data_IF_713523200525
#
_entry.id   IF_713523200525
#
_cell.length_a   1.000
_cell.length_b   1.000
_cell.length_c   1.000
_cell.angle_alpha   90.00
_cell.angle_beta   90.00
_cell.angle_gamma   90.00
#
_symmetry.space_group_name_H-M   'P 1'
#
loop_
_entity.id
_entity.type
_entity.pdbx_description
1 polymer ?
#
# COMPACT_ATOMS: atom_id res chain seq x y z
N UNK A 1 -6.17 -32.40 -0.32
CA UNK A 1 -5.90 -33.55 -0.53
C UNK A 1 -6.71 -34.47 -1.73
N UNK A 2 -6.69 -34.92 -3.02
CA UNK A 2 -7.22 -35.42 -3.41
C UNK A 2 -7.06 -36.55 -3.54
N UNK A 3 -8.47 -37.82 -3.57
CA UNK A 3 -8.91 -39.18 -3.41
C UNK A 3 -9.28 -39.74 -4.54
N UNK A 4 -8.59 -40.73 -4.72
CA UNK A 4 -8.49 -41.16 -5.94
C UNK A 4 -8.96 -42.61 -5.80
N UNK A 5 -10.45 -43.67 -6.56
CA UNK A 5 -10.43 -43.99 -6.50
C UNK A 5 -10.57 -45.64 -7.79
N UNK A 6 -10.43 -46.58 -7.56
CA UNK A 6 -10.28 -47.69 -8.74
C UNK A 6 -11.07 -48.80 -8.36
N UNK A 7 -11.45 -49.74 -9.69
CA UNK A 7 -12.51 -50.22 -9.84
C UNK A 7 -12.75 -51.44 -10.90
N UNK A 8 -12.05 -52.42 -10.47
CA UNK A 8 -11.57 -53.49 -11.78
C UNK A 8 -13.50 -54.22 -12.44
N UNK A 9 -13.41 -54.33 -13.54
CA UNK A 9 -14.63 -55.36 -14.18
C UNK A 9 -14.40 -56.48 -15.21
N UNK A 10 -15.07 -57.39 -14.95
CA UNK A 10 -14.86 -58.53 -15.61
C UNK A 10 -16.19 -59.07 -16.10
N UNK A 11 -15.70 -59.16 -17.30
CA UNK A 11 -17.66 -59.55 -17.96
C UNK A 11 -17.28 -60.45 -19.02
N UNK A 12 -17.98 -61.57 -18.77
CA UNK A 12 -18.31 -63.07 -19.75
C UNK A 12 -19.94 -63.18 -19.88
N UNK A 13 -20.03 -63.83 -20.56
CA UNK A 13 -21.22 -63.91 -21.14
C UNK A 13 -22.30 -62.77 -21.10
N UNK A 14 -22.54 -61.32 -21.27
CA UNK A 14 -23.12 -60.60 -20.71
C UNK A 14 -23.04 -60.29 -19.06
N UNK A 15 -22.91 -61.29 -18.18
CA UNK A 15 -22.87 -60.97 -16.94
C UNK A 15 -21.45 -60.29 -15.94
N UNK A 16 -21.42 -59.29 -15.69
CA UNK A 16 -20.26 -58.35 -14.61
C UNK A 16 -20.12 -58.95 -13.29
N UNK A 17 -19.09 -58.70 -12.81
CA UNK A 17 -18.37 -58.81 -11.82
C UNK A 17 -17.42 -57.64 -11.33
N UNK A 18 -17.80 -57.26 -10.17
CA UNK A 18 -16.45 -56.21 -10.17
C UNK A 18 -15.68 -56.80 -9.03
N UNK A 19 -14.49 -56.37 -9.00
CA UNK A 19 -13.21 -55.97 -7.97
C UNK A 19 -14.20 -55.48 -6.64
N UNK A 20 -13.59 -55.53 -5.56
CA UNK A 20 -13.42 -54.29 -4.67
C UNK A 20 -12.65 -52.98 -5.38
N UNK A 21 -13.39 -51.62 -4.62
CA UNK A 21 -12.63 -50.53 -4.74
C UNK A 21 -11.21 -50.44 -4.14
N UNK A 22 -10.68 -49.98 -4.52
CA UNK A 22 -9.32 -49.49 -3.87
C UNK A 22 -9.47 -47.88 -4.22
N UNK A 23 -8.52 -47.34 -2.71
CA UNK A 23 -8.10 -45.97 -2.83
C UNK A 23 -7.16 -45.52 -2.37
N UNK A 24 -6.63 -44.84 -3.00
CA UNK A 24 -5.73 -43.41 -2.92
C UNK A 24 -5.54 -42.27 -2.50
N UNK A 25 -4.65 -41.68 -2.39
CA UNK A 25 -4.45 -40.37 -2.33
C UNK A 25 -3.27 -39.73 -2.79
N UNK A 26 -3.54 -38.53 -3.34
CA UNK A 26 -2.52 -37.47 -3.69
C UNK A 26 -2.21 -36.67 -2.80
N UNK A 27 -0.80 -37.03 -2.03
CA UNK A 27 -0.06 -36.23 -1.41
C UNK A 27 0.78 -34.93 -1.73
N UNK A 28 0.26 -34.01 -1.57
CA UNK A 28 0.92 -32.48 -1.94
C UNK A 28 1.88 -32.67 -1.22
N UNK A 29 3.48 -32.73 -2.02
CA UNK A 29 4.57 -32.82 -0.98
C UNK A 29 5.64 -31.11 -1.26
N UNK A 30 5.17 -30.32 -2.15
CA UNK A 30 5.28 -28.99 -2.18
C UNK A 30 4.71 -27.80 -1.00
N UNK A 31 5.47 -27.20 -0.55
CA UNK A 31 4.32 -25.86 -0.10
C UNK A 31 5.05 -24.56 -0.66
N UNK A 32 4.03 -24.35 -0.82
CA UNK A 32 4.66 -22.20 -1.59
C UNK A 32 3.98 -21.53 -0.23
N UNK A 33 4.46 -20.21 0.05
CA UNK A 33 4.28 -19.62 1.00
C UNK A 33 4.66 -18.28 0.07
N UNK A 34 3.89 -17.13 0.18
CA UNK A 34 4.43 -15.51 0.07
C UNK A 34 3.58 -14.77 1.55
N UNK A 35 5.14 -14.05 1.47
CA UNK A 35 5.37 -13.09 2.79
C UNK A 35 5.40 -12.00 2.45
N UNK A 36 4.76 -10.68 3.08
CA UNK A 36 5.23 -9.42 2.43
C UNK A 36 6.46 -9.23 4.14
N UNK A 37 7.57 -8.35 3.50
CA UNK A 37 8.79 -7.91 4.35
C UNK A 37 8.32 -6.28 4.78
N UNK A 38 7.59 -5.97 3.67
CA UNK A 38 6.30 -4.28 4.53
C UNK A 38 5.98 -5.07 5.34
N UNK A 39 4.91 -3.38 6.35
CA UNK A 39 4.33 -4.00 7.27
C UNK A 39 2.92 -3.05 6.51
N UNK A 40 3.55 -1.76 6.23
CA UNK A 40 1.83 -1.15 5.19
C UNK A 40 2.51 -0.50 3.98
N UNK A 41 1.62 0.27 3.29
CA UNK A 41 2.43 1.07 2.40
C UNK A 41 1.85 2.70 1.94
N UNK A 42 2.38 3.99 1.71
CA UNK A 42 2.07 4.88 1.17
C UNK A 42 2.47 4.66 -0.52
N UNK A 43 1.78 5.13 -1.48
CA UNK A 43 2.01 5.50 -2.58
C UNK A 43 3.14 5.82 -3.06
N UNK A 44 3.91 5.27 -3.97
CA UNK A 44 5.32 5.50 -3.88
C UNK A 44 6.01 4.59 -3.66
N UNK A 45 5.76 4.09 -2.27
CA UNK A 45 6.67 3.21 -1.52
C UNK A 45 7.03 1.42 -2.18
N UNK A 46 8.08 1.39 -1.96
CA UNK A 46 8.59 -0.08 -2.21
C UNK A 46 8.51 -1.12 -1.40
N UNK A 47 7.63 -2.13 -1.94
CA UNK A 47 6.88 -3.12 -1.10
C UNK A 47 8.19 -4.09 -1.70
N UNK A 48 8.61 -4.94 -0.49
CA UNK A 48 9.33 -5.99 -0.49
C UNK A 48 8.09 -7.21 0.17
N UNK A 49 8.41 -8.61 -1.00
CA UNK A 49 7.81 -9.68 -0.96
C UNK A 49 8.70 -10.96 -1.03
N UNK A 50 8.75 -12.02 -0.11
CA UNK A 50 9.31 -12.95 -0.05
C UNK A 50 8.80 -14.36 -0.32
N UNK A 51 8.75 -15.16 -1.28
CA UNK A 51 8.35 -16.62 -1.42
C UNK A 51 9.35 -17.40 -0.96
N UNK A 52 8.81 -18.53 -0.54
CA UNK A 52 9.36 -19.59 0.40
C UNK A 52 8.48 -21.00 -0.37
N UNK A 53 9.24 -21.97 -1.07
CA UNK A 53 8.93 -23.09 -1.38
C UNK A 53 9.64 -24.23 -0.91
N UNK A 54 8.79 -25.20 -0.35
CA UNK A 54 9.49 -26.39 0.09
C UNK A 54 9.35 -27.79 -0.49
N UNK A 55 10.42 -28.54 -0.82
CA UNK A 55 10.35 -29.76 -1.24
C UNK A 55 10.23 -30.90 -0.27
N UNK A 56 9.95 -31.59 0.54
CA UNK A 56 9.44 -32.80 1.00
C UNK A 56 9.72 -34.32 0.29
N UNK A 57 9.49 -34.37 -1.04
CA UNK A 57 9.82 -35.34 -1.89
C UNK A 57 11.09 -35.63 -1.60
N UNK A 58 11.46 -36.57 -2.16
CA UNK A 58 12.89 -37.53 -2.57
C UNK A 58 13.31 -37.41 -3.64
N UNK A 59 12.74 -36.77 -4.54
CA UNK A 59 12.62 -36.43 -6.08
C UNK A 59 12.91 -34.41 -6.27
N UNK A 60 14.09 -34.14 -6.89
CA UNK A 60 13.85 -33.03 -7.50
C UNK A 60 12.77 -32.94 -8.14
N UNK A 61 12.08 -31.27 -7.47
CA UNK A 61 11.15 -30.86 -8.73
C UNK A 61 11.68 -29.60 -9.28
N UNK A 62 11.26 -29.84 -10.54
CA UNK A 62 12.24 -28.74 -11.78
C UNK A 62 11.65 -27.68 -12.73
N UNK A 63 11.70 -26.99 -13.61
CA UNK A 63 11.04 -25.76 -13.89
C UNK A 63 9.68 -25.48 -14.06
N UNK A 64 9.48 -25.17 -12.77
CA UNK A 64 8.45 -24.04 -11.69
C UNK A 64 8.52 -23.13 -12.43
N UNK A 65 7.31 -22.52 -12.89
CA UNK A 65 6.91 -21.16 -13.11
C UNK A 65 5.96 -20.80 -11.99
N UNK A 66 6.57 -19.07 -11.82
CA UNK A 66 5.64 -18.50 -10.74
C UNK A 66 4.81 -17.06 -11.35
N UNK A 67 3.80 -17.40 -11.15
CA UNK A 67 3.33 -16.12 -11.68
C UNK A 67 2.48 -15.11 -10.77
N UNK A 68 2.61 -14.38 -10.92
CA UNK A 68 2.55 -13.27 -9.42
C UNK A 68 1.26 -12.16 -10.42
N UNK A 69 -0.17 -11.75 -9.72
CA UNK A 69 -0.81 -11.21 -10.23
C UNK A 69 -0.76 -9.40 -9.69
N UNK A 70 0.60 -9.44 -9.13
CA UNK A 70 0.75 -7.95 -8.47
C UNK A 70 -0.14 -7.17 -7.70
N UNK A 71 -0.88 -7.59 -7.31
CA UNK A 71 -2.47 -7.06 -6.54
C UNK A 71 -3.65 -6.82 -7.78
N UNK A 72 -3.69 -7.16 -8.52
CA UNK A 72 -4.66 -7.24 -9.86
C UNK A 72 -5.71 -7.19 -8.94
N UNK A 73 -6.27 -6.42 -8.94
CA UNK A 73 -7.83 -5.98 -9.31
C UNK A 73 -9.51 -5.49 -9.66
N UNK A 74 -10.38 -5.84 -9.68
CA UNK A 74 -11.11 -4.60 -10.91
C UNK A 74 -11.91 -3.97 -9.69
N UNK A 75 -11.87 -2.69 -10.39
CA UNK A 75 -12.63 -1.47 -9.35
C UNK A 75 -14.13 -1.88 -9.23
N UNK A 76 -14.73 -0.51 -8.61
CA UNK A 76 -16.31 -0.76 -8.67
C UNK A 76 -16.76 -0.44 -9.95
N UNK A 77 -16.24 0.41 -11.23
CA UNK A 77 -16.55 0.56 -11.95
C UNK A 77 -16.36 -0.69 -13.11
N UNK A 78 -15.61 -1.55 -12.67
CA UNK A 78 -15.34 -2.80 -13.69
C UNK A 78 -14.10 -2.79 -14.22
N UNK A 79 -13.46 -1.61 -13.97
CA UNK A 79 -12.11 -1.57 -14.32
C UNK A 79 -11.32 -2.50 -13.69
N UNK A 80 -10.13 -3.02 -14.64
CA UNK A 80 -9.33 -4.42 -14.25
C UNK A 80 -8.08 -3.44 -13.85
N UNK A 81 -7.67 -3.06 -12.80
CA UNK A 81 -6.36 -2.83 -12.08
C UNK A 81 -5.03 -3.09 -11.75
N UNK A 82 -3.79 -3.19 -11.82
CA UNK A 82 -2.58 -3.70 -11.22
C UNK A 82 -2.06 -2.30 -10.40
N UNK A 83 -1.80 -2.48 -8.57
CA UNK A 83 -1.84 -1.70 -8.01
C UNK A 83 -0.48 -1.57 -7.87
N UNK A 84 0.15 -2.35 -8.44
CA UNK A 84 2.00 -2.80 -8.09
C UNK A 84 2.88 -2.66 -9.33
N UNK A 85 4.15 -2.56 -9.26
CA UNK A 85 4.44 -2.33 -10.36
C UNK A 85 6.11 -2.91 -10.24
N UNK A 86 6.67 -4.12 -11.03
CA UNK A 86 7.97 -4.86 -10.69
C UNK A 86 9.42 -3.75 -10.81
N UNK A 87 9.82 -4.24 -9.39
CA UNK A 87 11.43 -3.14 -9.71
C UNK A 87 12.05 -4.16 -10.70
N UNK A 88 12.46 -3.63 -11.61
CA UNK A 88 12.95 -4.64 -12.23
C UNK A 88 14.79 -4.70 -11.92
N UNK A 89 15.11 -6.18 -11.64
CA UNK A 89 16.32 -6.84 -11.27
C UNK A 89 16.81 -6.61 -9.93
N UNK A 90 15.20 -6.64 -9.34
CA UNK A 90 15.29 -6.96 -7.92
C UNK A 90 15.08 -8.49 -7.03
N UNK A 91 15.02 -9.16 -7.89
CA UNK A 91 14.77 -10.54 -8.10
C UNK A 91 15.89 -11.56 -7.26
N UNK A 92 15.93 -12.36 -6.18
CA UNK A 92 17.21 -12.68 -5.64
C UNK A 92 16.25 -14.21 -5.24
N UNK A 93 17.10 -15.41 -6.21
CA UNK A 93 16.87 -16.49 -5.39
C UNK A 93 17.97 -17.29 -4.76
N UNK A 94 17.56 -17.82 -3.95
CA UNK A 94 18.19 -18.62 -3.11
C UNK A 94 18.07 -19.55 -3.25
N UNK A 95 18.81 -21.07 -3.00
CA UNK A 95 19.04 -22.54 -2.89
C UNK A 95 19.45 -22.89 -1.60
N UNK A 96 18.62 -23.48 -0.75
CA UNK A 96 18.84 -24.21 0.68
C UNK A 96 20.10 -22.95 1.03
N UNK A 97 19.33 -21.86 1.00
CA UNK A 97 20.06 -20.77 1.80
C UNK A 97 21.26 -19.90 1.27
N UNK A 98 21.42 -20.31 -0.04
CA UNK A 98 22.36 -20.00 -0.96
C UNK A 98 21.97 -19.53 -2.49
N UNK A 99 23.01 -17.81 -1.79
CA UNK A 99 22.27 -17.57 -3.38
C UNK A 99 22.55 -18.20 -4.73
N UNK A 100 21.99 -18.19 -5.82
CA UNK A 100 21.76 -19.37 -7.00
C UNK A 100 21.31 -17.98 -8.24
N UNK A 101 21.69 -18.00 -9.62
CA UNK A 101 21.81 -17.58 -10.58
C UNK A 101 20.16 -17.27 -10.70
N UNK A 102 20.41 -15.83 -11.45
CA UNK A 102 18.93 -15.93 -11.26
C UNK A 102 17.99 -16.14 -11.73
N UNK A 103 16.44 -16.39 -11.78
CA UNK A 103 15.57 -17.25 -13.05
C UNK A 103 15.41 -16.01 -13.89
N UNK A 104 14.74 -16.90 -14.95
CA UNK A 104 14.20 -15.95 -15.99
C UNK A 104 12.74 -15.28 -15.50
N UNK A 105 12.99 -13.84 -16.24
CA UNK A 105 11.78 -12.74 -15.36
C UNK A 105 10.80 -12.11 -16.67
N UNK A 106 9.60 -12.47 -16.16
CA UNK A 106 9.04 -11.37 -17.63
C UNK A 106 8.19 -10.78 -16.62
N UNK A 107 8.39 -9.30 -16.95
CA UNK A 107 7.75 -8.24 -15.53
C UNK A 107 6.30 -8.03 -15.67
N UNK A 108 5.90 -8.60 -16.78
CA UNK A 108 4.46 -8.61 -16.62
C UNK A 108 3.59 -7.12 -16.92
N UNK A 109 2.42 -6.63 -16.50
CA UNK A 109 1.67 -8.17 -15.59
C UNK A 109 0.91 -8.49 -16.60
N UNK A 110 0.99 -9.58 -15.89
CA UNK A 110 1.44 -9.98 -14.71
C UNK A 110 2.88 -10.56 -14.44
N UNK A 111 3.85 -10.36 -13.14
CA UNK A 111 5.08 -10.88 -13.05
C UNK A 111 4.93 -12.05 -13.32
N UNK A 112 6.23 -12.89 -13.82
CA UNK A 112 6.30 -14.21 -14.58
C UNK A 112 7.86 -14.66 -14.32
N UNK A 113 8.12 -15.86 -13.34
CA UNK A 113 9.41 -16.36 -12.96
C UNK A 113 9.26 -17.32 -13.14
N UNK A 114 10.11 -18.08 -14.34
CA UNK A 114 10.18 -19.35 -14.75
C UNK A 114 11.67 -20.05 -14.37
N UNK A 115 12.12 -21.48 -14.41
CA UNK A 115 12.84 -22.34 -14.42
C UNK A 115 13.65 -22.00 -12.75
N UNK A 116 12.21 -22.12 -12.10
CA UNK A 116 12.70 -22.32 -10.71
C UNK A 116 13.07 -24.28 -10.68
N UNK A 117 14.02 -24.55 -10.05
CA UNK A 117 14.51 -25.83 -9.07
C UNK A 117 14.47 -25.78 -7.66
N UNK A 118 13.51 -26.61 -7.15
CA UNK A 118 13.68 -26.85 -5.68
C UNK A 118 14.38 -28.45 -5.56
N UNK A 119 15.29 -28.42 -4.81
CA UNK A 119 16.02 -29.78 -4.54
C UNK A 119 15.27 -30.81 -4.11
N UNK A 120 15.43 -32.12 -3.89
CA UNK A 120 15.12 -32.81 -3.25
C UNK A 120 15.02 -33.05 -1.78
N UNK A 121 13.92 -33.21 -0.83
CA UNK A 121 13.73 -32.35 0.49
C UNK A 121 14.36 -30.72 0.96
N UNK A 122 15.09 -29.90 -0.01
CA UNK A 122 15.25 -28.63 0.11
C UNK A 122 14.39 -28.04 -0.30
N UNK A 123 14.73 -26.36 -0.41
CA UNK A 123 13.47 -25.44 -0.52
C UNK A 123 14.01 -24.49 -1.22
N UNK A 124 13.17 -23.27 -1.73
CA UNK A 124 13.96 -22.09 -2.27
C UNK A 124 13.35 -20.98 -1.65
N UNK A 125 13.66 -19.79 -1.91
CA UNK A 125 13.50 -18.13 -1.51
C UNK A 125 13.24 -17.58 -2.47
N UNK A 126 12.65 -16.69 -2.70
CA UNK A 126 12.66 -15.37 -3.71
C UNK A 126 12.28 -14.39 -2.94
N UNK A 127 13.18 -13.25 -2.87
CA UNK A 127 12.65 -12.18 -2.68
C UNK A 127 13.18 -11.15 -3.92
N UNK A 128 11.64 -9.83 -4.13
CA UNK A 128 11.96 -8.86 -4.95
C UNK A 128 11.12 -8.11 -4.31
N UNK A 129 11.18 -6.84 -5.05
CA UNK A 129 10.61 -5.26 -4.66
C UNK A 129 9.28 -5.12 -5.90
N UNK A 130 8.36 -4.50 -5.82
CA UNK A 130 7.23 -3.94 -6.51
C UNK A 130 7.16 -2.28 -5.49
N UNK A 131 6.47 -1.59 -6.73
CA UNK A 131 6.53 -0.36 -6.00
C UNK A 131 4.67 -0.03 -5.83
N UNK A 132 4.14 0.49 -5.20
CA UNK A 132 2.58 1.14 -5.21
C UNK A 132 2.28 2.33 -6.08
N UNK A 133 1.73 2.02 -6.91
CA UNK A 133 1.84 2.96 -8.33
C UNK A 133 0.20 3.94 -8.09
N UNK A 134 0.00 4.37 -9.11
CA UNK A 134 -1.27 5.34 -9.51
C UNK A 134 -2.58 4.60 -9.08
N UNK A 135 -2.58 3.52 -8.98
CA UNK A 135 -4.01 2.20 -8.72
C UNK A 135 -4.26 1.99 -7.90
N UNK A 136 -2.91 1.84 -6.72
CA UNK A 136 -2.77 1.35 -5.48
C UNK A 136 -3.64 2.10 -4.75
N UNK A 137 -4.97 1.43 -3.41
CA UNK A 137 -5.63 1.79 -2.85
C UNK A 137 -5.18 2.88 -2.01
N UNK A 138 -5.90 3.94 -1.27
CA UNK A 138 -5.51 4.80 -0.74
C UNK A 138 -6.43 5.21 0.83
N UNK A 139 -7.67 4.67 0.39
CA UNK A 139 -8.16 5.10 1.78
C UNK A 139 -7.82 4.31 3.10
N UNK A 140 -8.24 4.82 4.22
CA UNK A 140 -8.29 4.43 5.56
C UNK A 140 -8.50 3.08 5.74
N UNK A 141 -7.88 2.06 6.19
CA UNK A 141 -7.88 0.49 6.22
C UNK A 141 -8.02 -0.12 4.60
N UNK A 142 -7.79 0.50 3.90
CA UNK A 142 -7.05 0.22 2.48
C UNK A 142 -5.94 -1.06 2.64
N UNK A 143 -6.16 -2.01 1.59
CA UNK A 143 -5.00 -2.62 1.20
C UNK A 143 -5.13 -3.43 -0.15
N UNK A 144 -3.57 -3.61 -0.54
CA UNK A 144 -3.20 -4.69 -1.63
C UNK A 144 -3.08 -5.92 -1.17
N UNK A 145 -4.17 -7.04 -2.11
CA UNK A 145 -3.81 -8.30 -1.91
C UNK A 145 -2.99 -8.73 -2.95
N UNK A 146 -1.63 -9.27 -2.98
CA UNK A 146 -1.23 -10.24 -4.24
C UNK A 146 -1.11 -11.05 -3.95
N UNK A 147 -1.30 -12.44 -5.08
CA UNK A 147 -1.63 -13.74 -5.10
C UNK A 147 -0.34 -14.10 -6.27
N UNK A 148 0.66 -15.27 -5.85
CA UNK A 148 1.16 -16.03 -6.48
C UNK A 148 0.61 -17.26 -7.01
N UNK A 149 1.10 -17.60 -7.81
CA UNK A 149 0.40 -19.13 -8.43
C UNK A 149 1.57 -19.60 -8.72
N UNK A 150 1.99 -20.86 -8.24
CA UNK A 150 2.71 -22.08 -9.19
C UNK A 150 2.59 -23.21 -9.59
N UNK A 151 3.37 -23.10 -10.96
CA UNK A 151 2.75 -24.42 -11.88
C UNK A 151 3.81 -25.12 -12.47
N UNK A 152 3.75 -26.82 -12.60
CA UNK A 152 5.27 -26.93 -12.77
C UNK A 152 4.48 -28.88 -13.38
N UNK A 153 5.09 -29.60 -14.36
CA UNK A 153 4.36 -30.63 -14.83
C UNK A 153 4.72 -31.65 -13.49
N UNK A 154 5.71 -31.59 -12.41
CA UNK A 154 6.05 -32.17 -11.40
C UNK A 154 5.48 -32.15 -10.26
N UNK A 155 4.50 -30.83 -10.40
CA UNK A 155 3.67 -30.54 -8.86
C UNK A 155 2.27 -30.90 -9.75
N UNK A 156 1.93 -31.99 -8.81
CA UNK A 156 0.35 -32.01 -8.85
C UNK A 156 -1.36 -31.58 -8.99
N UNK A 157 -1.04 -30.39 -8.40
CA UNK A 157 -2.05 -29.60 -8.22
C UNK A 157 -0.95 -28.08 -8.39
N UNK A 158 -2.02 -26.74 -9.08
CA UNK A 158 -1.47 -25.46 -8.96
C UNK A 158 -1.64 -24.92 -7.56
N UNK A 159 -0.30 -24.67 -7.20
CA UNK A 159 -0.34 -23.64 -5.51
C UNK A 159 -0.38 -22.67 -5.72
N UNK A 160 -1.02 -22.09 -4.39
CA UNK A 160 -1.06 -20.55 -4.89
C UNK A 160 -1.08 -19.68 -3.37
N UNK A 161 -0.82 -19.13 -3.00
CA UNK A 161 -0.94 -17.86 -1.96
C UNK A 161 -0.97 -16.38 -2.03
N UNK A 162 -1.19 -15.88 -0.92
CA UNK A 162 -1.55 -14.22 -1.17
C UNK A 162 -1.09 -13.90 0.14
N UNK A 163 -0.23 -12.67 0.18
CA UNK A 163 -0.28 -11.92 0.93
C UNK A 163 -0.69 -10.28 1.07
N UNK A 164 -1.21 -9.96 2.17
CA UNK A 164 -2.00 -8.40 2.05
C UNK A 164 -1.10 -7.78 2.87
N UNK A 165 -1.00 -6.57 2.05
CA UNK A 165 0.03 -5.18 2.86
C UNK A 165 -1.50 -4.19 3.05
N UNK A 166 -1.03 -3.50 3.82
CA UNK A 166 -2.55 -2.70 4.04
C UNK A 166 -1.65 -1.02 3.92
N UNK A 167 -2.45 0.07 3.77
CA UNK A 167 -1.97 1.75 3.67
C UNK A 167 -1.87 1.53 4.78
N UNK A 168 -0.43 2.59 5.21
CA UNK A 168 -0.06 3.05 5.80
C UNK A 168 -1.37 4.32 6.58
N UNK A 169 -1.75 4.70 7.82
CA UNK A 169 -2.49 5.23 8.16
C UNK A 169 -2.16 6.33 8.86
N UNK A 170 -2.05 7.46 8.07
CA UNK A 170 -1.17 8.98 9.01
C UNK A 170 -1.84 9.79 8.09
N UNK A 171 -1.26 11.52 9.00
CA UNK A 171 -1.91 12.32 8.41
C UNK A 171 -0.44 12.95 7.62
N UNK A 172 -0.18 13.47 5.79
CA UNK A 172 0.53 13.83 5.51
C UNK A 172 0.28 15.16 5.33
N UNK A 173 1.49 15.85 6.27
CA UNK A 173 0.60 17.71 5.92
C UNK A 173 1.70 18.23 5.12
N UNK A 174 1.59 19.46 4.65
CA UNK A 174 1.58 20.57 4.28
C UNK A 174 1.46 21.81 4.42
N UNK A 175 2.41 22.82 4.54
CA UNK A 175 2.00 24.36 4.74
C UNK A 175 2.43 25.02 3.75
N UNK A 176 1.40 25.85 3.11
CA UNK A 176 1.64 26.91 2.21
C UNK A 176 1.50 28.76 3.04
N UNK A 177 2.26 29.44 3.02
CA UNK A 177 2.11 31.15 3.33
C UNK A 177 1.52 31.95 2.58
N UNK A 178 0.76 33.13 2.25
CA UNK A 178 0.45 33.95 1.29
C UNK A 178 0.09 35.39 1.84
N UNK A 179 0.77 36.32 1.62
CA UNK A 179 0.63 37.70 2.08
C UNK A 179 -0.33 38.79 0.96
N UNK A 180 -1.61 39.41 1.39
CA UNK A 180 -2.19 40.67 0.66
C UNK A 180 -2.13 41.72 1.41
N UNK A 181 -1.92 43.00 1.05
CA UNK A 181 -1.18 43.17 0.15
C UNK A 181 0.36 43.04 -0.27
N UNK A 182 0.92 42.61 -0.66
CA UNK A 182 2.40 42.40 -1.06
C UNK A 182 3.40 43.70 -0.15
N UNK A 183 2.39 45.20 -0.95
CA UNK A 183 3.32 46.53 -0.20
C UNK A 183 2.49 47.06 0.47
N UNK A 184 2.99 47.44 2.01
CA UNK A 184 2.27 48.36 2.22
C UNK A 184 3.00 49.51 3.26
N UNK A 185 2.03 51.16 3.16
CA UNK A 185 2.63 51.73 4.34
C UNK A 185 2.30 51.89 5.67
N UNK A 186 3.22 52.60 6.80
CA UNK A 186 2.97 52.25 7.81
C UNK A 186 1.48 52.77 8.38
N UNK A 187 0.61 51.71 8.76
CA UNK A 187 -0.50 51.70 9.29
C UNK A 187 -1.61 51.48 8.56
N UNK A 188 -1.52 50.34 7.45
CA UNK A 188 -1.86 50.05 6.48
C UNK A 188 -2.58 48.40 7.16
N UNK A 189 -3.36 48.50 6.66
CA UNK A 189 -3.95 46.51 7.47
C UNK A 189 -3.29 45.76 6.20
N UNK A 190 -2.51 44.17 6.41
CA UNK A 190 -1.83 43.00 6.28
C UNK A 190 -2.91 42.09 6.20
N UNK A 191 -2.90 41.25 5.62
CA UNK A 191 -3.47 39.62 5.70
C UNK A 191 -2.01 38.56 5.03
N UNK A 192 -1.92 37.50 6.00
CA UNK A 192 -1.26 36.52 6.08
C UNK A 192 -2.26 35.27 6.08
N UNK A 193 -2.10 34.72 4.78
CA UNK A 193 -2.95 33.63 4.74
C UNK A 193 -2.11 32.21 4.62
N UNK A 194 -2.36 31.18 5.32
CA UNK A 194 -1.94 30.38 6.25
C UNK A 194 -3.00 28.90 5.08
N UNK A 195 -2.25 28.01 4.26
CA UNK A 195 -3.06 26.93 3.84
C UNK A 195 -2.27 26.01 4.18
N UNK A 196 -2.95 24.93 5.52
CA UNK A 196 -2.35 23.56 5.66
C UNK A 196 -3.28 22.64 4.83
N UNK A 197 -2.80 21.68 3.74
CA UNK A 197 -3.18 20.50 3.43
C UNK A 197 -2.60 19.23 4.19
N UNK A 198 -3.65 18.31 3.78
CA UNK A 198 -3.48 17.02 4.46
C UNK A 198 -3.65 16.03 3.28
N UNK A 199 -2.59 15.25 2.62
CA UNK A 199 -2.59 14.35 2.04
C UNK A 199 -2.83 13.32 2.37
N UNK A 200 -2.76 12.82 2.93
CA UNK A 200 -2.83 11.71 4.08
C UNK A 200 -4.21 11.06 4.38
N UNK A 201 -4.65 9.76 4.33
CA UNK A 201 -5.85 9.27 5.03
C UNK A 201 -6.36 9.48 6.65
N UNK A 202 -5.61 9.84 7.21
CA UNK A 202 -5.90 10.32 8.33
C UNK A 202 -6.04 11.83 8.84
N UNK A 203 -7.17 11.97 9.61
CA UNK A 203 -7.20 13.63 10.03
C UNK A 203 -6.18 13.77 11.02
N UNK A 204 -5.84 15.15 11.21
CA UNK A 204 -5.27 15.69 12.48
C UNK A 204 -6.64 16.15 13.24
N UNK A 205 -6.59 15.32 14.36
CA UNK A 205 -7.72 15.71 15.19
C UNK A 205 -7.50 17.08 16.74
N UNK A 206 -8.15 16.80 17.63
CA UNK A 206 -8.14 18.33 18.37
C UNK A 206 -6.93 17.42 19.69
N UNK A 207 -6.98 16.11 19.91
CA UNK A 207 -6.12 15.63 20.17
C UNK A 207 -4.38 14.91 19.75
N UNK A 208 -3.75 15.37 18.65
CA UNK A 208 -2.68 15.38 17.94
C UNK A 208 -2.20 16.49 18.02
N UNK A 209 -2.79 18.01 18.77
CA UNK A 209 -2.25 18.77 19.20
C UNK A 209 -1.04 19.86 18.57
N UNK A 210 -1.70 19.97 16.84
CA UNK A 210 -1.42 20.24 16.13
C UNK A 210 -1.22 22.35 16.10
N UNK A 211 -0.17 22.75 16.55
CA UNK A 211 0.34 23.96 16.87
C UNK A 211 1.03 24.76 15.46
N UNK A 212 0.30 25.86 14.78
CA UNK A 212 0.99 27.13 13.96
C UNK A 212 1.56 28.23 14.78
N UNK A 213 2.98 28.21 14.00
CA UNK A 213 3.52 28.96 14.98
C UNK A 213 4.20 29.97 13.75
N UNK A 214 4.62 31.36 13.99
CA UNK A 214 5.14 32.13 13.18
C UNK A 214 5.62 33.42 13.73
N UNK A 215 6.70 34.43 13.19
CA UNK A 215 6.79 35.77 13.59
C UNK A 215 6.99 36.91 12.65
N UNK A 216 6.24 37.88 12.98
CA UNK A 216 5.95 39.04 12.24
C UNK A 216 6.58 40.31 12.66
N UNK A 217 7.79 40.44 11.37
CA UNK A 217 8.65 41.31 11.44
C UNK A 217 8.46 42.37 10.05
N UNK A 218 7.68 44.04 10.62
CA UNK A 218 7.70 44.23 12.12
C UNK A 218 6.37 43.33 12.94
N UNK A 219 6.10 43.53 13.94
CA UNK A 219 5.07 43.15 14.77
C UNK A 219 4.02 43.77 14.51
N UNK A 220 2.73 43.11 14.03
CA UNK A 220 1.33 43.69 13.51
C UNK A 220 0.98 44.01 14.58
N UNK A 221 -0.31 45.37 15.07
CA UNK A 221 -0.86 45.68 15.71
C UNK A 221 -2.62 45.36 15.75
N UNK A 222 -3.24 45.56 16.46
CA UNK A 222 -4.45 45.02 15.89
C UNK A 222 -4.71 43.57 15.53
N UNK A 223 -4.57 42.81 15.83
CA UNK A 223 -4.54 41.52 14.80
C UNK A 223 -6.27 40.76 15.24
N UNK A 224 -6.47 40.26 13.81
CA UNK A 224 -8.01 39.42 14.14
C UNK A 224 -7.50 37.95 12.96
N UNK A 225 -7.48 36.55 13.94
CA UNK A 225 -6.93 35.64 13.18
C UNK A 225 -8.44 34.97 13.18
N UNK A 226 -8.55 34.51 12.59
CA UNK A 226 -9.57 33.85 11.77
C UNK A 226 -8.62 31.86 11.59
N UNK A 227 -9.81 30.88 11.78
CA UNK A 227 -9.81 29.77 11.59
C UNK A 227 -10.81 29.30 10.58
N UNK A 228 -10.68 28.62 8.87
CA UNK A 228 -11.85 28.43 8.35
C UNK A 228 -13.07 29.34 8.31
N UNK A 229 -12.47 30.83 8.59
CA UNK A 229 -13.47 32.20 8.73
C UNK A 229 -14.33 32.03 9.96
N UNK A 230 -13.61 31.17 11.16
CA UNK A 230 -14.21 31.37 12.49
C UNK A 230 -13.20 32.20 13.27
N UNK A 231 -13.47 33.37 13.71
CA UNK A 231 -13.12 34.39 15.04
C UNK A 231 -12.37 33.42 15.65
N UNK A 232 -10.99 33.67 15.48
CA UNK A 232 -10.20 32.75 17.37
C UNK A 232 -10.03 33.94 18.24
N UNK A 233 -9.68 33.70 19.72
CA UNK A 233 -9.35 34.42 20.70
C UNK A 233 -8.22 34.47 21.44
N UNK A 234 -7.68 35.34 21.74
CA UNK A 234 -6.28 35.41 22.26
C UNK A 234 -6.77 35.24 23.40
N UNK A 235 -5.29 33.93 24.05
CA UNK A 235 -5.07 33.52 25.13
C UNK A 235 -6.20 32.07 25.12
N UNK A 236 -7.37 32.04 24.58
CA UNK A 236 -7.82 31.07 24.75
C UNK A 236 -7.46 29.82 23.20
N UNK A 237 -7.29 30.61 22.15
CA UNK A 237 -7.46 29.91 20.73
C UNK A 237 -5.64 30.00 20.27
N UNK A 238 -5.26 31.48 20.94
CA UNK A 238 -3.59 31.60 20.39
C UNK A 238 -2.94 32.62 21.33
N UNK A 239 -1.82 32.43 21.53
CA UNK A 239 -1.17 33.42 22.29
C UNK A 239 -0.59 34.49 20.97
N UNK A 240 -0.16 36.07 20.85
CA UNK A 240 0.30 37.09 20.46
C UNK A 240 1.16 38.07 21.23
N UNK A 241 2.64 38.05 21.15
CA UNK A 241 3.18 38.92 21.72
C UNK A 241 3.49 40.19 20.58
N UNK A 242 2.98 41.42 21.06
CA UNK A 242 2.70 42.61 20.02
C UNK A 242 4.21 43.35 20.44
N UNK A 243 5.15 42.76 21.25
CA UNK A 243 6.32 43.58 20.92
C UNK A 243 7.77 42.97 20.27
N UNK A 244 7.43 41.81 20.23
CA UNK A 244 8.41 40.41 19.73
C UNK A 244 7.21 39.69 18.04
N UNK A 245 6.36 39.72 18.25
CA UNK A 245 5.93 39.68 17.05
C UNK A 245 5.42 38.38 16.71
N UNK A 246 5.83 37.54 17.90
CA UNK A 246 5.42 35.90 18.07
C UNK A 246 4.46 35.46 18.24
N UNK A 247 3.58 34.78 17.30
CA UNK A 247 2.32 34.35 17.49
C UNK A 247 2.47 32.16 17.19
N UNK A 248 2.03 32.03 17.94
CA UNK A 248 1.29 30.28 18.44
C UNK A 248 -0.19 29.73 18.12
N UNK A 249 -0.33 28.96 17.53
CA UNK A 249 -1.92 28.79 17.76
C UNK A 249 -2.07 27.38 19.63
N UNK A 250 -2.81 27.91 19.85
CA UNK A 250 -2.68 26.49 21.46
C UNK A 250 -3.60 25.12 20.90
N UNK A 251 -2.94 24.54 21.75
CA UNK A 251 -3.24 22.87 21.74
C UNK A 251 -4.52 22.85 21.30
N UNK A 252 -5.16 21.73 20.51
CA UNK A 252 -6.53 21.36 20.31
C UNK A 252 -7.27 22.17 19.15
N UNK A 253 -6.42 23.80 19.05
CA UNK A 253 -7.65 24.56 18.13
C UNK A 253 -7.43 24.09 16.68
N UNK A 254 -6.32 23.87 15.98
CA UNK A 254 -6.12 23.54 14.66
C UNK A 254 -5.94 21.61 14.20
N UNK A 255 -7.25 21.83 13.44
CA UNK A 255 -7.43 20.19 13.26
C UNK A 255 -7.75 20.65 11.45
N UNK A 256 -7.22 19.17 10.55
CA UNK A 256 -7.20 19.37 9.59
C UNK A 256 -7.76 17.97 8.99
N UNK A 257 -9.12 18.00 7.96
CA UNK A 257 -9.49 16.70 7.53
C UNK A 257 -8.70 15.81 7.10
N UNK A 258 -9.16 14.87 6.61
CA UNK A 258 -8.20 13.65 5.87
C UNK A 258 -8.50 14.23 4.07
N UNK A 259 -7.65 13.01 3.79
CA UNK A 259 -7.92 13.90 1.88
C UNK A 259 -9.09 12.49 1.61
N UNK A 260 -9.66 12.76 0.65
CA UNK A 260 -10.54 12.08 0.30
C UNK A 260 -10.40 11.49 -0.86
N UNK A 261 -10.52 10.23 -1.53
CA UNK A 261 -10.31 9.58 -2.55
C UNK A 261 -11.37 9.32 -3.71
N UNK A 262 -11.20 9.16 -5.04
CA UNK A 262 -12.15 8.94 -5.79
C UNK A 262 -11.12 8.40 -7.15
N UNK A 263 -11.57 6.69 -7.23
CA UNK A 263 -10.78 6.31 -8.73
C UNK A 263 -11.84 6.73 -10.28
N UNK A 264 -10.50 6.76 -10.81
CA UNK A 264 -11.24 7.36 -12.14
C UNK A 264 -12.27 6.41 -12.59
N UNK A 265 -13.31 6.49 -13.09
CA UNK A 265 -14.33 5.04 -13.63
C UNK A 265 -14.00 4.49 -15.22
N UNK A 266 -12.52 5.43 -15.87
CA UNK A 266 -12.77 5.35 -16.82
C UNK A 266 -10.72 4.44 -16.87
N UNK A 267 -9.89 5.12 -16.22
CA UNK A 267 -8.44 4.65 -15.76
C UNK A 267 -8.21 3.85 -14.66
N UNK A 268 -9.30 3.91 -13.70
CA UNK A 268 -8.77 3.17 -12.97
C UNK A 268 -7.53 3.72 -11.63
N UNK A 269 -7.32 5.24 -12.32
CA UNK A 269 -6.27 5.90 -11.07
C UNK A 269 -7.07 6.64 -10.34
N UNK A 270 -6.11 6.63 -9.05
CA UNK A 270 -7.05 6.92 -7.75
C UNK A 270 -6.42 8.73 -7.72
N UNK A 271 -7.69 9.69 -7.82
CA UNK A 271 -7.22 10.58 -7.54
C UNK A 271 -7.71 11.57 -6.06
N UNK A 272 -6.75 12.18 -5.41
CA UNK A 272 -6.13 12.38 -4.21
C UNK A 272 -7.10 14.33 -4.10
N UNK A 273 -8.12 14.19 -3.50
CA UNK A 273 -8.55 15.86 -3.02
C UNK A 273 -7.97 16.19 -1.78
N UNK A 274 -7.00 16.85 -1.49
CA UNK A 274 -6.19 17.43 -0.02
C UNK A 274 -7.30 17.58 1.33
N UNK A 275 -7.67 16.87 2.48
CA UNK A 275 -8.30 18.05 2.99
C UNK A 275 -7.29 19.22 3.72
N UNK A 276 -8.49 20.58 3.94
CA UNK A 276 -7.84 21.71 3.74
C UNK A 276 -8.12 22.54 5.39
N UNK A 277 -7.46 23.20 5.87
CA UNK A 277 -7.42 24.24 6.92
C UNK A 277 -7.01 25.72 6.46
N UNK A 278 -7.55 26.83 6.45
CA UNK A 278 -7.04 27.83 6.59
C UNK A 278 -7.28 28.81 7.59
N UNK A 279 -5.61 29.41 7.75
CA UNK A 279 -5.94 29.98 9.25
C UNK A 279 -5.27 31.52 8.50
N UNK A 280 -5.89 32.22 8.76
CA UNK A 280 -5.59 33.81 8.74
C UNK A 280 -5.38 34.75 9.73
N UNK A 281 -4.57 35.55 9.18
CA UNK A 281 -4.22 36.62 10.18
C UNK A 281 -3.94 38.06 9.43
N UNK A 282 -4.66 38.96 10.20
CA UNK A 282 -5.04 40.62 9.42
C UNK A 282 -4.75 41.08 10.74
N UNK A 283 -3.94 42.19 10.49
CA UNK A 283 -3.23 42.93 11.40
C UNK A 283 -2.41 44.25 10.64
N UNK A 284 -2.17 45.79 11.60
CA UNK A 284 -1.78 46.58 10.81
C UNK A 284 0.11 46.75 11.55
N UNK A 285 0.43 47.07 10.12
CA UNK A 285 1.90 47.34 10.44
C UNK A 285 2.51 48.54 11.04
#
# INVERSE_FOLDING_TARGET
>A
MATFYNQARLTLDGRVVSSNQTEGEVVTRVTLTKTPLSTDYSPGDNIVYAITMANTDATPKTDITLTDNLGEFTTIDGVMVVPLTYVAGSIRLYTNGVLSTAPTVNPGPPLVISGINIPAGGNVLIVYETVANEFAPRDNNASITNTIRAEGEELCDELSDSANVPTRDEPELSIAKAICPESVSCGDEITYTFIIQNTGNTAVIATDNLIVTDTFLPPLKNITVTLNGVTLTEGVDYSYNELTGEFATLNGVVTVPAATYTTDPITGVVNTTPGVTVLTITGTV
#
